data_IF_077746954276
#
_entry.id   IF_077746954276
#
_cell.length_a   1.000
_cell.length_b   1.000
_cell.length_c   1.000
_cell.angle_alpha   90.00
_cell.angle_beta   90.00
_cell.angle_gamma   90.00
#
_symmetry.space_group_name_H-M   'P 1'
#
loop_
_entity.id
_entity.type
_entity.pdbx_description
1 polymer ?
#
# COMPACT_ATOMS: atom_id res chain seq x y z
N UNK A 1 14.72 2.89 -26.47
CA UNK A 1 15.75 1.69 -26.23
C UNK A 1 15.21 0.00 -26.00
N UNK A 2 16.25 -0.85 -26.68
CA UNK A 2 15.65 -2.40 -26.38
C UNK A 2 16.67 -2.90 -25.18
N UNK A 3 15.65 -3.90 -24.24
CA UNK A 3 15.71 -4.62 -23.75
C UNK A 3 17.14 -5.87 -23.63
N UNK A 4 17.88 -5.83 -23.09
CA UNK A 4 18.99 -6.41 -23.35
C UNK A 4 19.07 -8.43 -22.29
N UNK A 5 18.12 -9.03 -22.83
CA UNK A 5 17.41 -9.72 -22.42
C UNK A 5 18.55 -11.09 -22.95
N UNK A 6 18.53 -12.09 -21.79
CA UNK A 6 18.91 -13.74 -22.15
C UNK A 6 18.17 -14.44 -22.33
N UNK A 7 17.10 -14.60 -21.34
CA UNK A 7 16.28 -15.13 -21.24
C UNK A 7 14.50 -14.31 -21.88
N UNK A 8 13.62 -14.81 -22.27
CA UNK A 8 12.42 -14.36 -22.56
C UNK A 8 12.01 -13.39 -21.06
N UNK A 9 11.34 -12.17 -21.22
CA UNK A 9 10.89 -11.74 -20.21
C UNK A 9 9.16 -11.32 -20.11
N UNK A 10 8.69 -11.79 -19.29
CA UNK A 10 6.75 -11.61 -19.10
C UNK A 10 6.74 -10.56 -18.23
N UNK A 11 6.62 -9.66 -19.09
CA UNK A 11 5.45 -8.29 -18.08
C UNK A 11 3.82 -9.06 -17.89
N UNK A 12 3.22 -8.50 -16.66
CA UNK A 12 1.74 -9.61 -16.51
C UNK A 12 1.54 -8.90 -15.01
N UNK A 13 0.33 -8.89 -15.29
CA UNK A 13 -0.95 -7.69 -14.11
C UNK A 13 -1.87 -8.91 -14.22
N UNK A 14 -2.63 -8.73 -13.02
CA UNK A 14 -3.56 -9.95 -12.57
C UNK A 14 -4.70 -8.90 -12.03
N UNK A 15 -6.06 -9.23 -12.57
CA UNK A 15 -7.29 -8.98 -11.91
C UNK A 15 -7.68 -10.17 -11.04
N UNK A 16 -8.46 -9.78 -9.97
CA UNK A 16 -8.76 -10.83 -8.58
C UNK A 16 -9.81 -10.51 -8.17
N UNK A 17 -10.33 -11.55 -7.46
CA UNK A 17 -11.85 -11.10 -6.74
C UNK A 17 -11.71 -11.03 -5.26
N UNK A 18 -10.29 -10.42 -5.15
CA UNK A 18 -9.44 -9.59 -3.82
C UNK A 18 -8.42 -9.65 -3.58
N UNK A 19 -7.69 -9.22 -2.52
CA UNK A 19 -6.40 -9.45 -2.05
C UNK A 19 -5.81 -10.61 -1.52
N UNK A 20 -6.51 -11.59 -0.93
CA UNK A 20 -6.49 -12.27 0.10
C UNK A 20 -5.84 -14.04 -0.57
N UNK A 21 -4.36 -14.17 -1.10
CA UNK A 21 -3.90 -15.09 -1.97
C UNK A 21 -4.19 -16.16 -1.59
N UNK A 22 -5.07 -16.95 -0.34
CA UNK A 22 -5.50 -18.19 0.04
C UNK A 22 -7.14 -18.45 -0.17
N UNK A 23 -8.05 -17.29 -0.28
CA UNK A 23 -9.51 -17.17 -0.76
C UNK A 23 -9.75 -16.26 -1.93
N UNK A 24 -8.82 -15.65 -2.05
CA UNK A 24 -9.74 -14.83 -3.87
C UNK A 24 -8.89 -15.96 -5.11
N UNK A 25 -9.38 -15.29 -6.37
CA UNK A 25 -9.29 -16.41 -7.49
C UNK A 25 -8.63 -14.92 -8.51
N UNK A 26 -8.41 -15.92 -9.34
CA UNK A 26 -7.72 -14.69 -10.82
C UNK A 26 -8.89 -14.93 -11.59
N UNK A 27 -9.47 -13.42 -11.83
CA UNK A 27 -10.31 -12.97 -13.08
C UNK A 27 -10.25 -13.03 -14.20
N UNK A 28 -9.10 -12.61 -13.97
CA UNK A 28 -8.07 -11.85 -15.36
C UNK A 28 -6.30 -11.83 -15.54
N UNK A 29 -6.12 -12.39 -16.38
CA UNK A 29 -4.66 -12.54 -16.86
C UNK A 29 -4.14 -11.80 -18.25
N UNK A 30 -2.95 -10.75 -17.94
CA UNK A 30 -2.65 -9.87 -19.08
C UNK A 30 -1.38 -10.34 -18.96
N UNK A 31 -0.64 -10.37 -19.72
CA UNK A 31 0.85 -10.09 -20.04
C UNK A 31 1.54 -9.98 -21.42
N UNK A 32 2.74 -9.60 -21.65
CA UNK A 32 3.21 -8.99 -22.67
C UNK A 32 4.67 -9.47 -22.55
N UNK A 33 4.79 -10.83 -23.29
CA UNK A 33 6.28 -11.45 -23.89
C UNK A 33 7.21 -10.56 -24.54
N UNK A 34 8.55 -10.31 -24.01
CA UNK A 34 9.45 -9.77 -24.92
C UNK A 34 10.67 -10.28 -24.90
N UNK A 35 11.01 -10.82 -26.32
CA UNK A 35 11.92 -11.88 -26.86
C UNK A 35 13.30 -11.17 -26.57
N UNK A 36 14.50 -12.14 -26.49
CA UNK A 36 15.71 -11.59 -26.94
C UNK A 36 15.90 -10.92 -27.95
N UNK A 37 15.09 -10.96 -29.38
CA UNK A 37 15.65 -10.60 -30.42
C UNK A 37 14.64 -9.64 -30.35
N UNK A 38 13.63 -9.15 -29.64
CA UNK A 38 13.15 -7.90 -29.67
C UNK A 38 11.44 -8.19 -29.67
N UNK A 39 11.30 -9.26 -30.34
CA UNK A 39 9.47 -9.58 -31.03
C UNK A 39 8.72 -9.77 -29.40
N UNK A 40 7.71 -9.21 -29.14
CA UNK A 40 6.82 -8.54 -28.26
C UNK A 40 5.50 -9.81 -28.83
N UNK A 41 4.77 -10.31 -27.51
CA UNK A 41 3.63 -10.89 -27.69
C UNK A 41 2.41 -10.89 -26.46
N UNK A 42 1.42 -9.91 -26.96
CA UNK A 42 0.94 -9.77 -25.89
C UNK A 42 -0.79 -10.86 -25.74
N UNK A 43 -1.43 -11.23 -24.54
CA UNK A 43 -2.34 -11.63 -24.67
C UNK A 43 -3.03 -11.29 -23.28
N UNK A 44 -4.20 -11.21 -22.66
CA UNK A 44 -5.45 -11.18 -22.20
C UNK A 44 -5.86 -12.29 -22.47
N UNK A 45 -6.65 -13.08 -21.00
CA UNK A 45 -7.43 -13.72 -20.49
C UNK A 45 -8.14 -13.55 -19.82
N UNK A 46 -9.96 -13.51 -19.82
CA UNK A 46 -10.64 -13.60 -18.53
C UNK A 46 -10.49 -15.43 -18.28
N UNK A 47 -10.80 -15.53 -16.70
CA UNK A 47 -11.00 -16.84 -16.48
C UNK A 47 -12.16 -16.39 -15.25
N UNK A 48 -12.80 -18.16 -15.31
CA UNK A 48 -14.15 -18.06 -14.40
C UNK A 48 -13.71 -18.26 -12.81
N UNK A 49 -13.45 -17.81 -11.80
CA UNK A 49 -13.22 -17.87 -10.79
C UNK A 49 -13.86 -18.75 -9.92
N UNK A 50 -14.69 -19.29 -10.61
CA UNK A 50 -15.43 -20.43 -9.89
C UNK A 50 -16.26 -20.03 -8.62
N UNK A 51 -16.60 -18.93 -8.16
CA UNK A 51 -17.35 -17.92 -7.42
C UNK A 51 -17.58 -16.95 -7.55
N UNK A 52 -18.61 -15.82 -6.95
CA UNK A 52 -18.90 -14.54 -7.15
C UNK A 52 -18.19 -13.72 -6.90
N UNK A 53 -18.18 -12.58 -7.87
CA UNK A 53 -16.93 -11.25 -8.00
C UNK A 53 -17.39 -10.20 -7.04
N UNK A 54 -16.83 -10.12 -6.06
CA UNK A 54 -16.91 -9.13 -4.93
C UNK A 54 -17.70 -7.63 -5.63
N UNK A 55 -18.90 -7.00 -4.93
CA UNK A 55 -18.87 -5.65 -6.21
C UNK A 55 -17.83 -4.51 -6.00
N UNK A 56 -17.44 -4.82 -4.77
CA UNK A 56 -15.78 -3.79 -4.43
C UNK A 56 -14.80 -3.91 -5.47
N UNK A 57 -14.17 -5.36 -5.59
CA UNK A 57 -13.63 -5.57 -7.04
C UNK A 57 -14.23 -5.51 -8.38
N UNK A 58 -15.19 -5.75 -8.74
CA UNK A 58 -15.73 -5.62 -9.85
C UNK A 58 -15.77 -3.25 -10.08
N UNK A 59 -15.95 -2.91 -8.95
CA UNK A 59 -15.90 -1.30 -8.94
C UNK A 59 -14.41 -0.97 -9.45
N UNK A 60 -12.97 -1.78 -8.97
CA UNK A 60 -11.55 -1.33 -9.02
C UNK A 60 -11.79 -1.78 -10.89
N UNK A 61 -12.15 -2.89 -11.09
CA UNK A 61 -11.05 -3.73 -12.59
C UNK A 61 -12.54 -3.97 -13.49
N UNK A 62 -13.92 -3.33 -13.33
CA UNK A 62 -14.84 -3.11 -14.54
C UNK A 62 -15.21 -4.70 -14.61
N UNK A 63 -14.75 -5.69 -14.00
CA UNK A 63 -14.81 -7.43 -14.53
C UNK A 63 -16.48 -7.66 -13.54
N UNK A 64 -17.37 -8.06 -14.43
CA UNK A 64 -18.46 -8.59 -13.66
C UNK A 64 -18.57 -10.53 -13.49
N UNK A 65 -19.44 -10.74 -13.14
CA UNK A 65 -19.98 -12.33 -12.93
C UNK A 65 -20.23 -12.92 -14.56
N UNK A 66 -21.15 -11.67 -14.95
CA UNK A 66 -21.58 -11.88 -16.38
C UNK A 66 -20.53 -12.11 -17.25
N UNK A 67 -19.39 -11.40 -17.14
CA UNK A 67 -18.39 -11.29 -18.20
C UNK A 67 -17.11 -12.22 -18.36
N UNK A 68 -17.65 -13.54 -17.18
CA UNK A 68 -16.54 -14.72 -16.89
C UNK A 68 -17.30 -15.97 -17.14
N UNK A 69 -18.35 -15.71 -16.97
CA UNK A 69 -19.01 -17.10 -16.47
C UNK A 69 -19.07 -18.23 -17.89
N UNK A 70 -18.71 -17.71 -19.18
CA UNK A 70 -18.50 -18.94 -20.22
C UNK A 70 -17.19 -18.74 -20.09
N UNK A 71 -16.63 -18.24 -19.54
CA UNK A 71 -14.96 -18.03 -19.43
C UNK A 71 -13.82 -19.30 -18.51
N UNK A 72 -13.14 -19.92 -19.59
CA UNK A 72 -12.47 -20.99 -18.75
C UNK A 72 -11.69 -20.97 -17.25
N UNK A 73 -12.25 -21.66 -16.68
CA UNK A 73 -11.25 -21.68 -14.85
C UNK A 73 -9.76 -21.55 -14.90
N UNK A 74 -9.54 -21.01 -14.26
CA UNK A 74 -7.43 -21.22 -14.08
C UNK A 74 -7.20 -23.01 -14.31
N UNK A 75 -7.54 -23.56 -13.71
CA UNK A 75 -7.60 -25.00 -14.27
C UNK A 75 -7.58 -25.76 -15.45
N UNK A 76 -8.04 -25.31 -15.62
CA UNK A 76 -8.27 -25.53 -17.15
C UNK A 76 -7.25 -25.31 -18.51
N UNK A 77 -6.81 -23.43 -18.15
CA UNK A 77 -5.54 -22.74 -18.61
C UNK A 77 -4.35 -23.35 -18.27
N UNK A 78 -4.11 -23.56 -16.96
CA UNK A 78 -2.90 -23.47 -15.65
C UNK A 78 -1.72 -23.90 -16.98
N UNK A 79 -2.56 -25.54 -17.43
CA UNK A 79 -0.89 -25.92 -18.46
C UNK A 79 -0.44 -25.40 -19.69
N UNK A 80 -1.68 -24.83 -20.01
CA UNK A 80 -1.00 -23.41 -21.57
C UNK A 80 -0.46 -22.49 -20.60
N UNK A 81 -0.70 -22.18 -19.72
CA UNK A 81 -0.08 -20.79 -19.24
C UNK A 81 1.41 -21.11 -19.23
N UNK A 82 1.93 -22.06 -18.23
CA UNK A 82 2.92 -22.74 -17.56
C UNK A 82 3.81 -22.64 -19.13
N UNK A 83 3.25 -23.72 -20.01
CA UNK A 83 3.78 -24.20 -21.35
C UNK A 83 4.99 -22.63 -21.62
N UNK A 84 3.30 -21.05 -21.85
CA UNK A 84 3.77 -20.14 -22.22
C UNK A 84 4.88 -19.44 -21.87
N UNK A 85 4.99 -19.25 -20.78
CA UNK A 85 6.41 -18.52 -19.52
C UNK A 85 7.02 -19.13 -19.21
N UNK A 86 6.92 -20.87 -20.00
CA UNK A 86 8.45 -21.57 -19.12
C UNK A 86 9.73 -21.12 -19.81
N UNK A 87 10.46 -21.15 -18.97
CA UNK A 87 12.44 -20.49 -19.11
C UNK A 87 11.89 -18.86 -19.19
N UNK A 88 10.75 -18.43 -19.01
CA UNK A 88 11.08 -16.89 -19.12
C UNK A 88 11.16 -16.08 -17.68
N UNK A 89 11.81 -15.33 -17.58
CA UNK A 89 12.24 -14.31 -16.55
C UNK A 89 10.45 -13.37 -16.50
N UNK A 90 9.91 -12.84 -15.17
CA UNK A 90 9.17 -12.46 -14.87
C UNK A 90 9.41 -10.83 -14.42
N UNK A 91 8.19 -9.84 -14.63
CA UNK A 91 8.57 -8.74 -14.13
C UNK A 91 6.66 -7.98 -14.35
N UNK A 92 6.56 -7.27 -13.50
CA UNK A 92 5.35 -6.81 -13.00
C UNK A 92 5.29 -5.42 -12.34
N UNK A 93 4.14 -4.57 -11.61
CA UNK A 93 4.13 -3.31 -10.89
C UNK A 93 3.79 -3.60 -9.69
N UNK A 94 4.83 -3.53 -8.55
CA UNK A 94 4.42 -4.09 -7.11
C UNK A 94 3.92 -6.07 -7.26
N UNK A 95 4.48 -6.46 -8.12
CA UNK A 95 3.96 -7.84 -8.45
C UNK A 95 4.35 -8.82 -7.94
N UNK A 96 6.00 -9.10 -6.70
CA UNK A 96 6.51 -9.25 -5.84
C UNK A 96 6.02 -9.28 -4.44
N UNK A 97 4.77 -8.57 -4.56
CA UNK A 97 4.27 -8.74 -3.27
C UNK A 97 2.51 -9.22 -3.57
N UNK A 98 2.11 -9.36 -4.63
CA UNK A 98 0.90 -9.65 -4.95
C UNK A 98 0.82 -10.89 -5.97
N UNK A 99 1.03 -10.32 -7.35
CA UNK A 99 0.94 -11.05 -8.38
C UNK A 99 1.54 -12.27 -8.57
N UNK A 100 2.59 -12.59 -7.85
CA UNK A 100 3.69 -13.67 -7.99
C UNK A 100 2.86 -14.53 -7.20
N UNK A 101 2.76 -13.95 -5.70
CA UNK A 101 2.29 -15.07 -4.81
C UNK A 101 0.63 -15.22 -5.40
N UNK A 102 -0.05 -14.76 -5.87
CA UNK A 102 -0.98 -15.42 -6.48
C UNK A 102 -0.63 -16.07 -7.55
N UNK A 103 -0.80 -15.68 -8.83
CA UNK A 103 -0.25 -16.55 -9.88
C UNK A 103 0.29 -18.28 -9.44
N UNK A 104 1.95 -18.04 -8.24
CA UNK A 104 2.29 -19.58 -7.43
C UNK A 104 0.48 -20.55 -7.15
N UNK A 105 0.08 -19.64 -6.15
CA UNK A 105 -1.25 -20.35 -5.59
C UNK A 105 -1.93 -20.71 -6.79
N UNK A 106 -2.43 -20.02 -7.36
CA UNK A 106 -3.30 -20.43 -8.71
C UNK A 106 -2.83 -21.84 -9.15
N UNK A 107 -1.42 -21.90 -9.82
CA UNK A 107 -0.59 -23.04 -10.16
C UNK A 107 -1.27 -24.41 -9.13
N UNK A 108 -0.25 -23.78 -8.19
CA UNK A 108 -0.34 -25.00 -6.94
C UNK A 108 -1.71 -25.40 -6.61
N UNK A 109 -3.26 -24.67 -7.33
CA UNK A 109 -4.50 -25.29 -7.05
C UNK A 109 -4.83 -25.75 -8.01
N UNK A 110 -4.49 -25.64 -9.28
CA UNK A 110 -4.73 -26.47 -10.42
C UNK A 110 -4.17 -27.49 -10.71
N UNK A 111 -2.80 -28.16 -9.53
CA UNK A 111 -2.17 -29.37 -9.91
C UNK A 111 -0.91 -29.09 -10.46
N UNK A 112 -0.62 -27.92 -11.00
CA UNK A 112 0.36 -27.63 -11.99
C UNK A 112 1.85 -27.20 -10.91
N UNK A 113 2.86 -27.78 -10.69
CA UNK A 113 4.17 -27.24 -10.36
C UNK A 113 4.92 -26.54 -11.16
N UNK A 114 5.01 -25.30 -10.70
CA UNK A 114 5.70 -24.28 -11.62
C UNK A 114 6.92 -23.74 -11.09
N UNK A 115 8.00 -23.84 -11.19
CA UNK A 115 9.60 -23.40 -10.27
C UNK A 115 9.46 -22.17 -10.69
N UNK A 116 8.67 -21.42 -10.05
CA UNK A 116 8.70 -19.98 -10.59
C UNK A 116 10.47 -19.28 -9.10
N UNK A 117 10.72 -19.91 -8.30
CA UNK A 117 11.74 -19.41 -7.47
C UNK A 117 12.93 -19.35 -8.40
N UNK A 118 13.77 -20.07 -8.64
CA UNK A 118 14.91 -20.29 -9.99
C UNK A 118 14.92 -19.34 -11.09
N UNK A 119 13.44 -18.25 -11.35
CA UNK A 119 13.19 -17.36 -12.18
C UNK A 119 13.56 -16.12 -11.66
N UNK A 120 14.14 -15.20 -12.16
CA UNK A 120 14.45 -13.45 -12.10
C UNK A 120 13.33 -13.11 -11.84
N UNK A 121 12.87 -12.07 -10.85
CA UNK A 121 11.91 -10.73 -10.98
C UNK A 121 12.30 -9.41 -11.26
N UNK A 122 11.38 -9.03 -11.65
CA UNK A 122 11.52 -7.42 -11.82
C UNK A 122 10.29 -6.62 -11.19
N UNK A 123 10.92 -6.48 -10.49
CA UNK A 123 9.65 -5.55 -9.93
C UNK A 123 9.87 -3.52 -10.21
N UNK A 124 8.77 -3.24 -10.85
CA UNK A 124 8.93 -2.04 -11.47
C UNK A 124 8.90 -0.78 -10.96
N UNK A 125 7.68 -1.20 -9.86
CA UNK A 125 7.56 -0.14 -8.18
C UNK A 125 8.91 0.47 -7.60
N UNK A 126 9.60 -1.11 -7.29
CA UNK A 126 10.68 -1.21 -6.70
C UNK A 126 11.88 -0.33 -7.59
N UNK A 127 12.17 -0.39 -8.84
CA UNK A 127 12.98 0.24 -9.10
C UNK A 127 12.42 2.02 -8.97
N UNK A 128 11.40 1.96 -9.25
CA UNK A 128 10.83 3.74 -9.47
C UNK A 128 10.75 3.90 -8.18
N UNK A 129 10.84 3.41 -7.14
CA UNK A 129 11.02 4.00 -5.58
C UNK A 129 12.31 4.13 -4.92
N UNK A 130 12.87 3.22 -5.74
CA UNK A 130 15.20 3.30 -5.29
C UNK A 130 15.22 4.57 -6.00
N UNK A 131 14.92 4.85 -7.54
CA UNK A 131 15.39 5.73 -8.15
C UNK A 131 15.05 7.41 -8.08
N UNK A 132 13.75 7.10 -7.69
CA UNK A 132 13.22 8.93 -7.43
C UNK A 132 12.69 8.99 -6.19
N UNK A 133 13.66 9.16 -5.51
CA UNK A 133 13.83 9.37 -3.67
C UNK A 133 12.43 10.35 -3.53
N UNK A 134 12.22 10.31 -2.21
CA UNK A 134 10.81 10.99 -2.04
C UNK A 134 11.53 11.60 -0.92
N UNK A 135 12.77 12.82 -0.96
CA UNK A 135 13.35 13.63 -0.16
C UNK A 135 13.23 14.62 -0.19
N UNK A 136 13.19 15.89 0.60
CA UNK A 136 12.70 17.44 0.03
C UNK A 136 13.64 17.86 -0.66
N UNK A 137 15.20 17.64 -1.14
CA UNK A 137 15.98 17.72 -1.92
C UNK A 137 15.44 17.55 -3.37
N UNK A 138 14.60 16.37 -3.68
CA UNK A 138 13.91 15.78 -4.66
C UNK A 138 12.89 16.53 -4.54
N UNK A 139 11.93 16.72 -4.08
CA UNK A 139 10.54 17.72 -3.39
C UNK A 139 10.96 19.17 -4.30
N UNK A 140 11.65 19.41 -3.86
CA UNK A 140 12.59 20.98 -4.08
C UNK A 140 12.43 21.10 -5.85
N UNK A 141 13.11 19.92 -6.09
CA UNK A 141 13.84 20.05 -7.52
C UNK A 141 12.54 19.68 -8.34
N UNK A 142 11.75 19.12 -8.32
CA UNK A 142 10.39 18.53 -8.74
C UNK A 142 9.34 19.33 -8.62
N UNK A 143 9.25 20.58 -7.74
CA UNK A 143 8.01 21.65 -7.76
C UNK A 143 8.71 22.78 -7.74
N UNK A 144 9.79 22.86 -7.89
CA UNK A 144 11.04 24.15 -8.01
C UNK A 144 11.88 24.18 -9.04
N UNK A 145 11.76 23.28 -9.17
CA UNK A 145 13.35 23.53 -10.34
C UNK A 145 14.45 23.65 -9.80
N UNK A 146 14.95 24.17 -8.85
CA UNK A 146 15.61 24.35 -7.51
C UNK A 146 16.63 23.27 -6.83
N UNK A 147 18.01 23.22 -7.03
CA UNK A 147 18.50 22.74 -6.28
C UNK A 147 18.43 23.03 -4.70
N UNK A 148 18.57 22.04 -3.71
CA UNK A 148 19.05 22.88 -2.12
C UNK A 148 19.99 22.84 -1.91
N UNK A 149 20.81 23.58 -1.58
CA UNK A 149 22.39 23.85 -1.31
C UNK A 149 21.85 23.95 0.15
N UNK A 150 23.16 23.48 1.21
CA UNK A 150 22.78 23.56 2.26
C UNK A 150 21.93 22.48 2.93
N UNK A 151 21.81 21.52 2.42
CA UNK A 151 20.82 20.57 3.15
C UNK A 151 20.90 19.88 4.13
N UNK A 152 20.43 19.71 5.34
CA UNK A 152 20.17 19.47 6.50
C UNK A 152 20.56 20.35 7.38
N UNK A 153 20.54 21.67 7.02
CA UNK A 153 20.12 23.50 7.80
C UNK A 153 18.82 23.13 8.01
N UNK A 154 18.71 23.34 9.37
CA UNK A 154 16.93 24.11 9.62
C UNK A 154 16.57 25.30 9.07
N UNK A 155 17.36 26.27 8.80
CA UNK A 155 16.56 27.44 7.90
C UNK A 155 16.74 27.03 6.19
N UNK A 156 17.64 26.32 5.66
CA UNK A 156 17.26 25.71 4.12
C UNK A 156 16.24 25.07 3.84
N UNK A 157 16.16 24.43 5.00
CA UNK A 157 15.06 22.84 4.78
C UNK A 157 13.55 23.52 5.22
N UNK A 158 13.70 24.47 6.40
CA UNK A 158 12.59 24.97 6.23
C UNK A 158 11.49 26.22 4.99
N UNK A 159 12.58 26.83 4.77
CA UNK A 159 12.62 27.61 3.35
C UNK A 159 12.25 26.84 2.19
N UNK A 160 12.79 25.80 1.98
CA UNK A 160 12.96 24.89 0.70
C UNK A 160 10.95 24.21 1.12
N UNK A 161 10.91 23.50 1.94
CA UNK A 161 9.33 23.09 2.68
C UNK A 161 8.10 24.30 2.25
N UNK A 162 8.78 25.09 2.75
CA UNK A 162 7.95 26.67 2.47
C UNK A 162 7.56 26.62 0.93
N UNK A 163 8.01 27.03 0.23
CA UNK A 163 8.12 27.17 -1.42
C UNK A 163 7.44 25.63 -1.74
N UNK A 164 7.89 24.82 -1.14
CA UNK A 164 7.43 23.25 -2.02
C UNK A 164 5.70 23.09 -1.94
N UNK A 165 5.07 23.39 -0.61
CA UNK A 165 4.09 24.01 -0.05
C UNK A 165 3.27 24.41 -1.41
N UNK A 166 3.84 26.25 -1.53
CA UNK A 166 3.48 26.96 -2.23
C UNK A 166 2.97 26.52 -3.54
N UNK A 167 4.36 26.20 -4.45
CA UNK A 167 4.58 25.03 -5.65
C UNK A 167 3.45 23.96 -5.86
N UNK A 168 3.08 23.17 -4.74
CA UNK A 168 2.04 22.35 -4.54
C UNK A 168 0.81 22.95 -4.85
N UNK A 169 0.33 24.02 -3.78
CA UNK A 169 -0.93 24.55 -3.97
C UNK A 169 -0.74 25.42 -5.67
N UNK A 170 -0.22 26.08 -6.48
CA UNK A 170 0.23 26.50 -7.88
C UNK A 170 -0.41 25.39 -8.84
N UNK A 171 0.19 23.96 -8.31
CA UNK A 171 0.07 22.91 -9.53
C UNK A 171 -0.69 22.19 -9.24
N UNK A 172 -1.88 21.87 -7.87
CA UNK A 172 -3.12 20.79 -8.08
C UNK A 172 -3.83 22.07 -7.56
N UNK A 173 -4.87 22.34 -8.76
CA UNK A 173 -6.35 22.74 -8.47
C UNK A 173 -7.24 22.52 -7.03
N UNK A 174 -6.98 20.95 -7.01
CA UNK A 174 -7.76 20.70 -5.90
C UNK A 174 -7.71 20.71 -4.72
N UNK A 175 -6.42 20.87 -4.27
CA UNK A 175 -5.37 21.37 -2.90
C UNK A 175 -5.81 22.56 -2.89
N UNK A 176 -6.63 23.13 -1.80
CA UNK A 176 -7.03 24.14 -1.29
C UNK A 176 -5.90 24.89 -0.57
N UNK A 177 -5.94 26.00 -0.64
CA UNK A 177 -5.26 27.02 0.05
C UNK A 177 -5.65 27.32 1.08
N UNK A 178 -6.09 26.24 2.59
CA UNK A 178 -6.67 26.56 3.94
C UNK A 178 -6.32 25.67 4.41
N UNK A 179 -5.55 26.16 6.28
CA UNK A 179 -4.76 25.60 6.60
C UNK A 179 -5.55 24.48 7.41
N UNK A 180 -6.79 24.74 7.71
CA UNK A 180 -7.63 23.43 8.20
C UNK A 180 -7.53 22.23 6.91
N UNK A 181 -8.14 22.54 6.01
CA UNK A 181 -8.18 21.94 5.01
C UNK A 181 -7.02 21.04 4.40
N UNK A 182 -5.56 21.83 5.00
CA UNK A 182 -4.27 21.33 4.04
C UNK A 182 -3.73 19.82 5.36
N UNK A 183 -4.44 20.47 6.62
CA UNK A 183 -4.10 19.84 7.86
C UNK A 183 -4.57 18.33 7.85
N UNK A 184 -5.70 18.31 7.35
CA UNK A 184 -6.97 17.20 7.52
C UNK A 184 -6.42 16.56 6.30
N UNK A 185 -6.09 17.00 5.06
CA UNK A 185 -5.60 16.18 3.61
C UNK A 185 -4.07 15.77 4.30
N UNK A 186 -3.27 16.30 4.80
CA UNK A 186 -2.57 15.65 4.87
C UNK A 186 -2.03 14.57 5.74
N UNK A 187 -2.98 14.50 6.96
CA UNK A 187 -3.36 13.52 7.98
C UNK A 187 -2.96 12.48 7.54
N UNK A 188 -2.31 11.40 8.14
CA UNK A 188 -1.67 10.01 8.41
C UNK A 188 -2.46 9.11 9.20
N UNK A 189 -2.61 9.93 10.26
CA UNK A 189 -3.01 9.12 11.56
C UNK A 189 -4.46 9.69 12.13
N UNK A 190 -4.94 8.85 12.82
CA UNK A 190 -5.79 9.13 13.94
C UNK A 190 -5.35 9.68 15.23
N UNK A 191 -3.91 10.04 15.52
CA UNK A 191 -3.35 10.05 16.66
C UNK A 191 -4.04 10.81 17.93
N UNK A 192 -4.27 10.65 19.06
CA UNK A 192 -4.46 11.42 19.76
C UNK A 192 -3.29 11.87 20.39
N UNK A 193 -2.41 11.13 21.00
CA UNK A 193 -0.92 11.77 21.18
C UNK A 193 -0.09 12.26 19.87
N UNK A 194 1.33 12.81 19.99
CA UNK A 194 2.27 12.77 18.91
C UNK A 194 2.87 11.29 18.74
N UNK A 195 2.88 10.64 19.80
CA UNK A 195 3.66 9.46 19.73
C UNK A 195 3.09 8.00 19.31
N UNK A 196 1.49 8.66 18.58
CA UNK A 196 0.72 7.69 18.63
C UNK A 196 0.23 6.49 19.33
N UNK A 197 0.66 6.70 20.53
CA UNK A 197 -0.07 5.99 21.84
C UNK A 197 -1.18 6.07 22.01
N UNK A 198 -1.94 6.47 21.70
CA UNK A 198 -3.42 6.68 22.36
C UNK A 198 -3.79 7.41 20.17
N UNK A 199 -4.71 6.63 20.13
CA UNK A 199 -5.44 7.11 18.48
C UNK A 199 -7.10 7.12 18.78
N UNK A 200 -7.44 7.91 17.98
CA UNK A 200 -9.08 8.02 17.57
C UNK A 200 -9.69 6.39 16.78
N UNK A 201 -10.66 5.71 17.61
CA UNK A 201 -11.07 4.63 16.66
C UNK A 201 -11.99 4.74 16.02
N UNK A 202 -12.87 4.43 15.00
CA UNK A 202 -13.65 4.54 14.12
C UNK A 202 -14.99 5.41 14.56
N UNK A 203 -15.25 5.31 15.61
CA UNK A 203 -16.14 6.14 16.65
C UNK A 203 -15.98 7.65 17.17
N UNK A 204 -14.16 8.22 16.98
CA UNK A 204 -14.02 9.51 16.97
C UNK A 204 -13.83 9.07 19.01
N UNK A 205 -13.38 7.67 19.45
CA UNK A 205 -13.13 7.64 21.29
C UNK A 205 -11.95 7.45 21.03
N UNK A 206 -11.04 7.73 22.38
CA UNK A 206 -9.67 7.79 22.61
C UNK A 206 -9.40 6.10 23.16
N UNK A 207 -8.76 5.25 22.25
CA UNK A 207 -8.06 4.19 22.67
C UNK A 207 -6.82 3.61 22.89
N UNK A 208 -6.53 2.93 23.81
CA UNK A 208 -4.89 2.97 23.74
C UNK A 208 -4.19 1.98 22.48
N UNK A 209 -3.40 2.11 22.15
CA UNK A 209 -2.81 1.74 20.49
C UNK A 209 -1.28 1.14 20.58
N UNK A 210 -1.51 0.22 22.40
CA UNK A 210 -0.30 -0.29 22.38
C UNK A 210 -0.26 -1.71 23.29
N UNK A 211 0.43 -2.27 23.52
CA UNK A 211 0.33 -3.39 24.60
C UNK A 211 -1.02 -4.01 25.06
N UNK A 212 -1.06 -4.30 26.44
CA UNK A 212 -1.74 -5.18 26.73
C UNK A 212 -3.38 -4.80 25.84
N UNK A 213 -3.41 -3.44 26.25
CA UNK A 213 -5.02 -2.90 26.32
C UNK A 213 -5.02 -2.35 24.79
N UNK A 214 -4.27 -2.51 23.88
CA UNK A 214 -4.45 -2.56 22.36
C UNK A 214 -5.61 -2.13 22.21
N UNK A 215 -6.65 -1.14 21.60
CA UNK A 215 -7.91 -0.97 21.15
C UNK A 215 -8.43 -0.95 22.21
N UNK A 216 -8.22 -0.92 23.14
CA UNK A 216 -9.63 -0.37 24.54
C UNK A 216 -9.25 0.96 24.92
N UNK A 217 -10.56 1.53 25.01
CA UNK A 217 -11.32 2.65 25.93
C UNK A 217 -10.32 3.84 26.80
N UNK A 218 -9.17 4.77 26.26
CA UNK A 218 -8.75 5.29 27.56
C UNK A 218 -9.47 5.53 28.86
N UNK A 219 -10.41 5.95 28.70
CA UNK A 219 -11.28 5.69 29.92
C UNK A 219 -11.75 4.71 30.64
N UNK A 220 -12.07 3.62 30.17
CA UNK A 220 -12.48 2.81 30.68
C UNK A 220 -11.18 1.56 31.65
N UNK A 221 -9.99 2.21 30.93
CA UNK A 221 -8.57 1.02 31.53
C UNK A 221 -8.37 2.31 32.87
N UNK A 222 -8.59 3.37 32.54
CA UNK A 222 -8.36 4.32 33.98
C UNK A 222 -9.61 3.67 35.43
N UNK A 223 -10.41 3.52 34.84
CA UNK A 223 -11.43 3.27 35.89
C UNK A 223 -11.21 1.41 36.26
N UNK A 224 -10.86 0.72 35.23
CA UNK A 224 -10.81 -0.80 35.52
C UNK A 224 -9.09 -1.01 35.93
N UNK A 225 -8.02 -0.70 35.89
CA UNK A 225 -6.81 -0.17 36.31
C UNK A 225 -6.23 1.52 36.49
N UNK A 226 -6.66 1.95 37.80
CA UNK A 226 -5.61 2.78 38.13
C UNK A 226 -4.49 2.90 38.30
N UNK A 227 -3.85 1.55 38.24
CA UNK A 227 -2.49 1.69 38.24
C UNK A 227 -1.72 2.08 37.30
N UNK A 228 -2.89 1.89 36.22
CA UNK A 228 -2.29 1.98 34.38
C UNK A 228 -1.82 3.86 34.21
N UNK A 229 -2.70 4.28 34.85
CA UNK A 229 -2.01 5.92 34.94
C UNK A 229 -0.55 6.37 35.00
N UNK A 230 -0.40 5.59 36.68
CA UNK A 230 0.80 6.17 37.82
C UNK A 230 2.08 5.66 36.77
N UNK A 231 1.50 4.12 35.82
CA UNK A 231 2.71 3.69 35.15
C UNK A 231 3.02 4.50 33.89
N UNK A 232 1.82 4.31 33.00
CA UNK A 232 2.23 6.10 32.15
C UNK A 232 3.43 6.88 32.75
N UNK A 233 2.61 7.45 33.64
CA UNK A 233 3.48 8.62 34.17
C UNK A 233 4.50 8.95 34.65
N UNK A 234 4.57 7.49 34.87
CA UNK A 234 5.81 7.66 35.74
C UNK A 234 7.47 6.36 34.69
N UNK A 235 6.32 5.62 33.89
CA UNK A 235 7.59 5.76 32.47
C UNK A 235 8.08 6.20 31.51
N UNK A 236 8.72 5.58 30.93
CA UNK A 236 9.57 6.37 29.45
C UNK A 236 8.93 6.43 28.64
N UNK A 237 7.82 7.16 28.46
CA UNK A 237 6.62 7.92 27.52
C UNK A 237 6.58 9.44 27.52
N UNK A 238 6.58 10.00 26.15
CA UNK A 238 7.05 11.34 25.80
C UNK A 238 5.78 12.26 26.66
N UNK A 239 6.55 13.36 27.25
CA UNK A 239 5.92 14.32 27.60
C UNK A 239 4.57 14.40 27.42
N UNK A 240 3.96 14.44 25.79
CA UNK A 240 2.79 14.61 25.63
C UNK A 240 2.03 13.70 25.71
N UNK A 241 2.13 12.60 25.50
CA UNK A 241 1.43 11.09 26.01
C UNK A 241 1.40 11.44 27.43
N UNK A 242 1.88 11.92 28.40
CA UNK A 242 1.65 11.76 29.65
C UNK A 242 0.37 12.99 29.71
N UNK A 243 0.85 14.27 29.03
CA UNK A 243 -0.29 15.36 28.96
C UNK A 243 -1.68 15.00 28.69
N UNK A 244 -1.57 14.77 27.36
CA UNK A 244 -2.99 13.40 26.66
C UNK A 244 -3.62 13.10 27.44
N UNK A 245 -2.74 12.14 27.89
CA UNK A 245 -3.50 10.48 29.21
C UNK A 245 -4.35 11.92 30.58
N UNK A 246 -3.56 12.45 30.75
CA UNK A 246 -4.29 13.47 32.40
C UNK A 246 -5.08 14.72 31.92
N UNK A 247 -5.42 15.13 30.35
CA UNK A 247 -6.02 15.25 29.66
C UNK A 247 -7.56 14.85 29.94
N UNK A 248 -7.43 13.64 29.29
CA UNK A 248 -8.67 12.46 29.48
C UNK A 248 -9.30 12.15 30.57
N UNK A 249 -8.13 12.00 31.61
CA UNK A 249 -8.81 11.48 32.85
C UNK A 249 -8.83 12.97 33.75
N UNK A 250 -9.09 14.22 33.77
CA UNK A 250 -9.49 15.18 33.98
C UNK A 250 -11.13 15.28 33.21
N UNK A 251 -11.06 15.54 31.98
CA UNK A 251 -11.85 15.10 31.13
C UNK A 251 -13.29 14.22 31.94
N UNK A 252 -13.10 12.92 31.96
CA UNK A 252 -14.13 11.99 32.51
C UNK A 252 -14.39 12.26 33.57
N UNK A 253 -13.52 12.57 34.88
CA UNK A 253 -13.71 13.24 35.80
C UNK A 253 -14.97 14.29 36.02
N UNK A 254 -14.61 15.11 35.52
CA UNK A 254 -15.53 16.89 35.07
C UNK A 254 -17.20 16.11 34.88
N UNK A 255 -17.07 15.13 33.91
CA UNK A 255 -18.09 14.88 32.89
C UNK A 255 -19.42 14.04 33.85
N UNK A 256 -18.79 13.27 35.47
CA UNK A 256 -20.06 13.26 36.61
C UNK A 256 -20.32 14.23 37.71
#
# INVERSE_FOLDING_TARGET
MQLNLRNPLVFFDLETTGINIVKDRIVEISYVKVFPNGKEETKTRRINPGMPIPPESTAIHGITDEDVKDCPTFKEIAKSLATQIEGCDLAGYNSKRFDIPMLAEEFLRAGVDIDLNRRKFIDVQTIFHKMEQRTLSAAYKFYCNKSLENAHTAEADTLATYEVLKAQLDRYPDLKNDVAFLSQYSCYSNNVDFAGRMVYNDKGEEVINFGKYKGRLVTEILKSDPGYYSWIMNGDFPLNTKKMLTEIRLRDFNSK
#
